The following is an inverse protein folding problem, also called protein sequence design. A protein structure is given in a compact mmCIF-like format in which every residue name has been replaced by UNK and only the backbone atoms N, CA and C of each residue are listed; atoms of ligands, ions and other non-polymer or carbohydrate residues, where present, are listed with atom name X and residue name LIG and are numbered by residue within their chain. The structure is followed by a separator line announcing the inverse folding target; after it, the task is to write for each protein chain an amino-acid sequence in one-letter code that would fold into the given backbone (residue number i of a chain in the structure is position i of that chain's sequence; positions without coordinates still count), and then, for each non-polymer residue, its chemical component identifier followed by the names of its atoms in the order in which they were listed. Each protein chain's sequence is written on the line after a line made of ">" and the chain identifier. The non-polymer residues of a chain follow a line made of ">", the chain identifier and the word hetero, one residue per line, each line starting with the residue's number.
data_IF_591045707480
#
_entry.id   IF_591045707480
#
_cell.length_a   1.000
_cell.length_b   1.000
_cell.length_c   1.000
_cell.angle_alpha   90.00
_cell.angle_beta   90.00
_cell.angle_gamma   90.00
#
_symmetry.space_group_name_H-M   'P 1'
#
loop_
_entity.id
_entity.type
_entity.pdbx_description
1 polymer ?
#
# COMPACT_ATOMS: atom_id res chain seq x y z
N UNK A 1 -17.88 -6.83 -0.33
CA UNK A 1 -17.14 -6.53 -1.19
C UNK A 1 -17.95 -5.56 -1.72
N UNK A 2 -17.73 -4.57 -2.08
CA UNK A 2 -18.48 -3.28 -2.19
C UNK A 2 -17.93 -2.11 -3.18
N UNK A 3 -18.03 -1.58 -3.67
CA UNK A 3 -18.07 -0.23 -4.50
C UNK A 3 -18.05 1.21 -3.85
N UNK A 4 -17.21 2.30 -3.61
CA UNK A 4 -17.43 3.50 -3.02
C UNK A 4 -18.07 4.20 -4.63
N UNK A 5 -18.99 5.05 -4.52
CA UNK A 5 -19.59 5.55 -5.62
C UNK A 5 -18.49 6.84 -5.26
N UNK A 6 -18.35 7.24 -7.32
CA UNK A 6 -16.90 8.14 -7.44
C UNK A 6 -15.70 7.90 -7.14
N UNK A 7 -15.74 5.99 -6.63
CA UNK A 7 -14.17 5.63 -6.81
C UNK A 7 -13.52 5.40 -5.41
N UNK A 8 -12.64 4.82 -5.45
CA UNK A 8 -11.87 4.54 -3.63
C UNK A 8 -11.45 5.71 -3.39
N UNK A 9 -10.81 6.61 -3.90
CA UNK A 9 -11.19 7.92 -3.39
C UNK A 9 -12.14 8.87 -2.54
N UNK A 10 -12.66 8.54 -2.74
CA UNK A 10 -14.43 8.96 -2.07
C UNK A 10 -14.21 8.78 -0.20
N UNK A 11 -13.97 7.14 -0.44
CA UNK A 11 -13.12 6.79 1.08
C UNK A 11 -12.30 7.87 1.69
N UNK A 12 -11.23 8.33 1.42
CA UNK A 12 -10.26 8.99 1.84
C UNK A 12 -11.02 10.59 2.06
N UNK A 13 -11.68 11.19 1.00
CA UNK A 13 -12.73 12.00 1.33
C UNK A 13 -13.78 12.48 2.20
N UNK A 14 -14.13 11.30 2.22
CA UNK A 14 -15.37 10.66 3.51
C UNK A 14 -14.35 10.89 4.91
N UNK A 15 -13.08 10.33 5.33
CA UNK A 15 -12.72 10.36 6.47
C UNK A 15 -11.68 11.85 6.51
N UNK A 16 -11.43 12.58 5.72
CA UNK A 16 -11.18 13.71 5.04
C UNK A 16 -12.14 14.73 6.22
N UNK A 17 -13.32 14.97 5.45
CA UNK A 17 -14.19 15.54 6.13
C UNK A 17 -14.80 15.31 7.45
N UNK A 18 -14.76 13.66 7.53
CA UNK A 18 -15.20 13.70 9.02
C UNK A 18 -14.19 13.89 10.19
N UNK A 19 -12.75 14.11 9.66
CA UNK A 19 -11.88 14.43 10.41
C UNK A 19 -12.23 15.97 10.81
N UNK A 20 -12.36 16.77 9.21
CA UNK A 20 -12.10 18.53 9.87
C UNK A 20 -13.76 18.75 10.52
N UNK A 21 -14.66 17.94 10.39
CA UNK A 21 -15.62 18.11 11.11
C UNK A 21 -15.72 17.96 12.38
N UNK A 22 -14.65 17.32 13.05
CA UNK A 22 -13.91 17.07 14.77
C UNK A 22 -12.78 18.01 14.87
N UNK A 23 -12.88 19.29 14.55
CA UNK A 23 -11.48 20.25 14.38
C UNK A 23 -10.57 19.91 13.86
N UNK A 24 -10.08 18.74 12.92
CA UNK A 24 -9.19 18.37 12.70
C UNK A 24 -8.08 19.19 11.18
N UNK A 25 -6.85 19.23 10.70
CA UNK A 25 -6.17 19.82 9.88
C UNK A 25 -6.03 18.93 9.03
N UNK A 26 -5.97 19.02 7.38
CA UNK A 26 -5.02 18.40 6.50
C UNK A 26 -4.31 19.15 6.32
N UNK A 27 -3.13 18.71 6.51
CA UNK A 27 -1.79 19.83 5.48
C UNK A 27 -1.19 18.60 4.32
N UNK A 28 -1.66 19.36 3.10
CA UNK A 28 -1.02 18.54 1.54
C UNK A 28 0.49 19.22 1.31
N UNK A 29 1.18 18.41 0.72
CA UNK A 29 2.68 19.21 -0.12
C UNK A 29 3.53 19.01 1.25
N UNK A 30 3.30 18.71 2.32
CA UNK A 30 4.19 18.85 3.97
C UNK A 30 4.78 17.29 4.03
N UNK A 31 5.74 17.03 3.07
CA UNK A 31 6.59 15.77 3.53
C UNK A 31 7.29 15.78 4.88
N UNK A 32 7.38 14.71 5.68
CA UNK A 32 8.10 14.47 6.44
C UNK A 32 9.63 14.29 6.84
N UNK A 33 10.68 15.29 6.66
CA UNK A 33 11.97 15.03 7.02
C UNK A 33 12.40 14.13 7.77
N UNK A 34 11.79 14.26 9.56
CA UNK A 34 12.48 14.16 10.63
C UNK A 34 11.69 13.87 11.59
N UNK A 35 11.24 13.00 12.40
CA UNK A 35 10.69 12.45 14.15
C UNK A 35 11.59 13.53 14.81
N UNK A 36 10.97 14.69 15.81
CA UNK A 36 11.74 15.44 16.94
C UNK A 36 11.55 14.54 17.92
N UNK A 37 12.79 13.74 18.81
CA UNK A 37 12.84 13.34 19.68
C UNK A 37 13.99 13.91 20.47
N UNK A 38 13.29 14.13 21.97
CA UNK A 38 13.85 14.63 23.06
C UNK A 38 14.14 13.84 24.08
N UNK A 39 14.71 13.28 25.10
CA UNK A 39 14.99 12.48 26.22
C UNK A 39 14.10 11.42 26.19
N UNK A 40 14.59 10.78 24.93
CA UNK A 40 13.86 9.39 24.80
C UNK A 40 11.48 9.41 24.48
N UNK A 41 11.34 10.88 24.02
CA UNK A 41 10.31 11.46 23.73
C UNK A 41 9.87 12.01 22.72
N UNK A 42 9.24 11.72 20.97
CA UNK A 42 8.80 12.08 20.63
C UNK A 42 7.57 13.62 20.78
N UNK A 43 8.17 14.59 20.41
CA UNK A 43 7.34 15.88 20.43
C UNK A 43 7.30 16.66 19.36
N UNK A 44 7.37 16.33 17.91
CA UNK A 44 6.95 17.19 16.91
C UNK A 44 7.73 16.61 15.60
N UNK A 45 7.57 17.04 14.61
CA UNK A 45 8.38 16.26 13.12
C UNK A 45 8.98 17.92 12.57
N UNK A 46 9.87 17.97 11.94
CA UNK A 46 10.39 18.43 10.96
C UNK A 46 9.79 18.22 9.55
N UNK A 47 9.19 19.08 9.11
CA UNK A 47 8.65 18.83 7.30
C UNK A 47 9.86 19.17 6.44
N UNK A 48 9.68 18.98 5.24
CA UNK A 48 10.81 18.49 4.09
C UNK A 48 11.32 20.33 3.75
N UNK A 49 10.49 21.37 4.19
CA UNK A 49 10.55 22.65 3.97
C UNK A 49 11.39 22.91 5.06
N UNK A 50 11.70 22.30 6.31
CA UNK A 50 12.33 22.48 7.52
C UNK A 50 11.68 23.21 7.98
N UNK A 51 10.68 23.46 8.28
CA UNK A 51 9.36 23.91 9.11
C UNK A 51 9.64 22.69 10.26
N UNK A 52 9.05 23.24 11.37
CA UNK A 52 9.00 22.71 12.85
C UNK A 52 7.36 22.43 13.23
N UNK A 53 6.93 21.53 13.49
CA UNK A 53 5.32 20.92 13.64
C UNK A 53 5.58 20.39 15.20
N UNK A 54 5.12 20.87 16.31
CA UNK A 54 5.00 20.45 17.38
C UNK A 54 4.10 19.62 17.99
N UNK A 55 3.92 19.00 18.49
CA UNK A 55 2.41 17.82 19.28
C UNK A 55 2.90 17.43 19.89
N UNK A 56 1.55 17.21 21.10
CA UNK A 56 1.71 16.23 22.25
C UNK A 56 2.24 14.32 21.92
N UNK A 57 1.68 14.05 20.70
CA UNK A 57 2.29 12.99 20.39
C UNK A 57 2.28 12.70 18.63
N UNK A 58 3.30 11.86 18.36
CA UNK A 58 3.43 11.69 16.82
C UNK A 58 2.64 10.68 16.41
N UNK A 59 2.06 9.83 15.63
CA UNK A 59 1.89 8.95 14.68
C UNK A 59 1.88 8.93 13.77
N UNK A 60 3.26 7.58 13.16
CA UNK A 60 3.38 7.19 12.19
C UNK A 60 2.38 6.27 11.74
N UNK A 61 1.92 6.79 10.37
CA UNK A 61 1.03 5.61 9.56
C UNK A 61 1.80 5.28 8.36
N UNK A 62 3.48 5.22 8.06
CA UNK A 62 4.51 5.04 6.84
C UNK A 62 4.98 3.45 7.90
N UNK A 63 5.11 2.35 6.65
CA UNK A 63 5.89 1.31 6.86
C UNK A 63 6.84 2.00 8.19
N UNK A 64 7.40 0.48 8.79
CA UNK A 64 8.21 0.57 10.06
C UNK A 64 9.68 0.68 9.88
N UNK A 65 10.43 0.01 8.21
CA UNK A 65 11.03 0.47 7.47
C UNK A 65 11.51 2.35 7.28
N UNK A 66 10.85 3.04 6.79
CA UNK A 66 10.29 4.49 6.08
C UNK A 66 10.28 5.07 7.99
N UNK A 67 9.76 5.01 8.73
CA UNK A 67 9.44 5.31 10.31
C UNK A 67 10.90 5.26 10.88
N UNK A 68 11.49 4.48 11.04
CA UNK A 68 12.72 3.50 12.11
C UNK A 68 14.02 3.67 11.44
N UNK A 69 14.18 3.70 10.27
CA UNK A 69 15.04 3.97 9.56
C UNK A 69 15.56 5.04 8.92
N UNK A 70 14.27 5.97 8.09
CA UNK A 70 14.55 7.28 7.26
C UNK A 70 14.60 8.15 8.17
N UNK A 71 13.17 8.26 9.47
CA UNK A 71 12.42 9.75 9.89
C UNK A 71 12.99 9.86 11.40
N UNK A 72 13.53 8.32 11.83
CA UNK A 72 14.03 8.50 13.12
C UNK A 72 15.68 8.48 13.44
N UNK A 73 16.40 9.31 14.37
CA UNK A 73 17.48 8.71 14.40
C UNK A 73 18.20 7.44 14.98
N UNK A 74 18.91 6.62 14.88
CA UNK A 74 19.17 5.38 15.13
C UNK A 74 19.65 5.36 16.61
N UNK A 75 20.19 6.44 16.90
CA UNK A 75 20.74 6.85 18.06
C UNK A 75 19.68 6.63 19.33
N UNK A 76 18.41 7.22 18.62
CA UNK A 76 17.27 7.73 19.81
C UNK A 76 16.46 5.70 19.97
N UNK A 77 16.79 4.52 19.14
CA UNK A 77 16.35 3.34 19.45
C UNK A 77 17.14 2.71 19.82
N UNK A 78 16.54 1.61 20.52
CA UNK A 78 17.40 0.04 20.85
C UNK A 78 17.77 -0.46 20.10
N UNK A 79 19.01 -0.86 20.24
CA UNK A 79 19.90 -1.56 19.12
C UNK A 79 18.99 -2.86 18.66
N UNK A 80 18.76 -3.84 19.43
CA UNK A 80 18.19 -4.80 19.05
C UNK A 80 16.26 -4.68 18.19
N UNK A 81 16.02 -3.80 18.54
CA UNK A 81 14.88 -2.60 18.13
C UNK A 81 15.11 -2.59 16.71
N UNK A 82 15.96 -1.93 16.79
CA UNK A 82 16.97 -1.60 15.24
C UNK A 82 17.07 -2.42 13.94
N UNK A 83 17.34 -3.66 14.71
CA UNK A 83 18.36 -4.97 14.37
C UNK A 83 16.98 -5.84 13.76
N UNK A 84 15.88 -5.75 14.49
CA UNK A 84 14.04 -6.69 13.84
C UNK A 84 13.68 -5.32 13.00
N UNK A 85 13.50 -4.07 12.78
CA UNK A 85 12.86 -3.66 12.08
C UNK A 85 14.01 -3.66 10.60
N UNK A 86 15.21 -3.57 10.90
CA UNK A 86 16.46 -3.99 9.23
C UNK A 86 15.46 -5.45 8.65
N UNK A 87 15.48 -6.52 9.43
CA UNK A 87 15.35 -7.82 9.08
C UNK A 87 13.62 -8.33 8.85
N UNK A 88 12.69 -7.23 9.28
CA UNK A 88 11.54 -7.17 8.54
C UNK A 88 11.18 -7.17 7.13
N UNK A 89 10.45 -8.39 6.35
CA UNK A 89 10.58 -8.43 4.99
C UNK A 89 8.97 -7.53 4.61
N UNK A 90 9.74 -6.68 3.46
CA UNK A 90 8.72 -5.60 3.32
C UNK A 90 8.30 -5.88 1.43
N UNK A 91 9.30 -7.13 0.69
CA UNK A 91 9.34 -6.47 -0.77
C UNK A 91 8.08 -6.42 -1.09
N UNK A 92 8.17 -6.18 -2.43
CA UNK A 92 6.75 -5.82 -2.97
C UNK A 92 6.47 -6.82 -4.51
N UNK A 93 5.08 -6.98 -4.45
CA UNK A 93 4.86 -8.03 -5.32
C UNK A 93 3.95 -7.99 -6.39
N UNK A 94 3.56 -7.01 -6.74
CA UNK A 94 2.07 -6.32 -7.40
C UNK A 94 2.57 -5.05 -8.51
N UNK A 95 2.14 -5.00 -9.59
CA UNK A 95 2.01 -3.60 -9.76
C UNK A 95 0.34 -3.49 -10.66
N UNK A 96 0.14 -2.46 -10.91
CA UNK A 96 -1.36 -1.77 -11.52
C UNK A 96 -1.09 -1.03 -12.55
N UNK A 97 -2.10 -1.38 -13.52
CA UNK A 97 -2.69 -0.40 -14.25
C UNK A 97 -4.31 0.31 -14.29
N UNK A 98 -4.21 1.15 -14.73
CA UNK A 98 -5.08 1.84 -14.51
C UNK A 98 -5.82 2.51 -15.91
N UNK A 99 -6.52 1.99 -16.80
CA UNK A 99 -6.84 1.97 -18.32
C UNK A 99 -8.38 2.66 -18.70
N UNK A 100 -7.71 3.94 -18.99
CA UNK A 100 -9.34 4.56 -20.07
C UNK A 100 -9.42 3.65 -21.46
N UNK A 101 -10.79 3.47 -21.38
CA UNK A 101 -11.33 2.36 -23.02
C UNK A 101 -12.06 3.95 -23.40
N UNK A 102 -12.27 3.50 -24.47
CA UNK A 102 -13.37 4.47 -24.62
C UNK A 102 -14.60 3.36 -25.65
N UNK A 103 -14.61 2.08 -25.23
CA UNK A 103 -15.57 1.20 -24.84
C UNK A 103 -15.86 0.04 -24.01
N UNK A 104 -16.14 -0.80 -24.06
CA UNK A 104 -16.22 -2.12 -23.28
C UNK A 104 -15.86 -3.19 -23.39
N UNK A 105 -14.81 -3.62 -23.03
CA UNK A 105 -14.37 -4.92 -23.51
C UNK A 105 -15.39 -5.90 -23.69
N UNK A 106 -15.05 -6.48 -25.15
CA UNK A 106 -15.76 -7.94 -25.27
C UNK A 106 -15.18 -9.15 -25.29
N UNK A 107 -15.25 -9.65 -24.15
CA UNK A 107 -14.69 -10.86 -23.72
C UNK A 107 -15.74 -11.91 -24.86
N UNK A 108 -14.70 -12.92 -25.50
CA UNK A 108 -14.94 -13.71 -25.92
C UNK A 108 -15.94 -15.20 -25.44
N UNK A 109 -15.63 -14.91 -23.94
CA UNK A 109 -15.85 -16.04 -23.03
C UNK A 109 -17.51 -15.50 -22.28
N UNK A 110 -17.60 -14.36 -22.62
CA UNK A 110 -18.88 -13.65 -22.13
C UNK A 110 -20.19 -13.48 -23.02
N UNK A 111 -21.08 -13.23 -22.90
CA UNK A 111 -22.46 -12.83 -23.45
C UNK A 111 -22.31 -11.74 -23.70
N UNK A 112 -22.81 -10.85 -24.72
CA UNK A 112 -22.83 -9.42 -24.57
C UNK A 112 -23.72 -9.18 -23.72
N UNK A 113 -23.42 -7.73 -22.68
CA UNK A 113 -24.29 -7.81 -21.27
C UNK A 113 -24.27 -8.33 -20.01
N UNK A 114 -23.37 -9.62 -20.06
CA UNK A 114 -23.26 -10.32 -19.11
C UNK A 114 -22.94 -9.91 -17.58
N UNK A 115 -23.59 -9.92 -16.54
CA UNK A 115 -23.39 -9.58 -15.42
C UNK A 115 -21.90 -10.21 -14.73
N UNK A 116 -21.07 -10.77 -15.16
CA UNK A 116 -19.85 -11.24 -14.48
C UNK A 116 -19.06 -9.84 -15.40
N UNK A 117 -19.23 -9.08 -15.81
CA UNK A 117 -18.50 -7.72 -16.01
C UNK A 117 -18.81 -6.55 -14.94
N UNK A 118 -19.74 -6.90 -14.08
CA UNK A 118 -19.64 -5.63 -12.94
C UNK A 118 -18.90 -6.63 -11.51
N UNK A 119 -18.09 -7.91 -12.01
CA UNK A 119 -17.51 -8.69 -10.87
C UNK A 119 -15.93 -8.04 -10.75
N UNK A 120 -15.36 -9.14 -10.37
CA UNK A 120 -13.76 -9.25 -10.32
C UNK A 120 -13.84 -10.65 -11.52
N UNK A 121 -12.54 -9.91 -12.30
CA UNK A 121 -12.03 -10.83 -13.35
C UNK A 121 -10.79 -11.31 -13.33
N UNK A 122 -10.76 -12.70 -13.86
CA UNK A 122 -9.01 -13.24 -14.04
C UNK A 122 -8.88 -13.96 -14.95
N UNK A 123 -7.58 -14.11 -15.64
CA UNK A 123 -7.54 -15.10 -16.39
C UNK A 123 -6.44 -16.33 -15.81
N UNK A 124 -6.94 -16.89 -15.46
CA UNK A 124 -6.16 -18.40 -14.78
C UNK A 124 -6.93 -19.25 -15.09
N UNK A 125 -6.40 -20.21 -15.46
CA UNK A 125 -6.70 -21.55 -15.82
C UNK A 125 -6.44 -23.27 -14.61
N UNK A 126 -4.90 -22.68 -14.20
CA UNK A 126 -4.50 -23.55 -13.37
C UNK A 126 -3.64 -23.40 -12.25
N UNK A 127 -3.18 -23.46 -11.05
CA UNK A 127 -2.33 -23.07 -9.93
C UNK A 127 -1.05 -23.53 -10.14
N UNK A 128 -0.69 -24.17 -11.41
CA UNK A 128 0.50 -24.06 -12.18
C UNK A 128 0.87 -22.97 -12.66
N UNK A 129 -0.20 -22.40 -13.42
CA UNK A 129 0.00 -20.78 -14.39
C UNK A 129 0.58 -20.07 -12.89
N UNK A 130 -0.43 -19.86 -11.96
CA UNK A 130 -0.04 -19.10 -10.90
C UNK A 130 1.71 -19.37 -10.06
N UNK A 131 1.70 -20.39 -9.94
CA UNK A 131 3.08 -20.87 -9.15
C UNK A 131 3.81 -20.13 -10.38
N UNK A 132 3.98 -20.41 -11.77
CA UNK A 132 4.44 -19.73 -12.59
C UNK A 132 5.17 -18.30 -12.92
N UNK A 133 4.03 -17.70 -12.35
CA UNK A 133 4.10 -16.24 -12.02
C UNK A 133 4.72 -15.71 -11.18
N UNK A 134 4.71 -16.73 -9.72
CA UNK A 134 5.28 -16.43 -8.91
C UNK A 134 7.06 -16.34 -8.37
N UNK A 135 6.87 -17.50 -9.37
CA UNK A 135 8.75 -18.28 -9.64
C UNK A 135 8.97 -17.26 -10.80
N UNK A 136 9.00 -16.49 -11.47
CA UNK A 136 9.06 -15.35 -12.31
C UNK A 136 9.54 -14.24 -11.24
N UNK A 137 8.57 -13.99 -10.06
CA UNK A 137 8.99 -12.87 -9.11
C UNK A 137 9.90 -13.54 -8.36
N UNK A 138 10.45 -14.55 -7.79
CA UNK A 138 11.22 -14.90 -7.18
C UNK A 138 12.52 -14.76 -7.74
N UNK A 139 12.97 -15.25 -8.87
CA UNK A 139 14.06 -14.92 -9.99
C UNK A 139 14.02 -13.44 -10.12
N UNK A 140 13.61 -12.51 -9.66
CA UNK A 140 13.62 -11.03 -9.78
C UNK A 140 12.75 -10.14 -11.29
N UNK A 141 12.10 -11.34 -12.23
CA UNK A 141 11.62 -10.43 -13.14
C UNK A 141 9.95 -10.47 -13.19
N UNK A 142 9.41 -9.40 -13.54
CA UNK A 142 8.06 -9.67 -14.09
C UNK A 142 7.33 -10.58 -14.86
N UNK A 143 6.27 -10.82 -14.62
CA UNK A 143 5.65 -12.45 -15.04
C UNK A 143 5.54 -12.29 -15.98
N UNK A 144 5.58 -13.12 -17.48
CA UNK A 144 5.24 -13.45 -18.54
C UNK A 144 3.99 -13.52 -18.58
N UNK A 145 3.27 -14.28 -18.24
CA UNK A 145 1.77 -14.57 -18.10
C UNK A 145 1.21 -14.30 -16.70
N UNK A 146 1.17 -12.70 -15.95
CA UNK A 146 0.86 -12.82 -15.20
C UNK A 146 -0.71 -12.95 -14.65
N UNK A 147 -1.10 -13.06 -12.99
CA UNK A 147 -1.57 -13.65 -12.68
C UNK A 147 -2.70 -11.46 -12.41
N UNK A 148 -3.74 -10.88 -13.47
CA UNK A 148 -4.16 -10.05 -13.30
C UNK A 148 -5.59 -9.88 -13.06
N UNK A 149 -6.42 -9.95 -12.05
CA UNK A 149 -7.15 -9.30 -10.95
C UNK A 149 -7.83 -7.94 -11.37
N UNK A 150 -8.87 -7.83 -12.16
CA UNK A 150 -9.46 -7.00 -13.63
C UNK A 150 -10.83 -6.59 -12.67
N UNK A 151 -10.91 -5.60 -13.05
CA UNK A 151 -12.23 -4.81 -12.22
C UNK A 151 -12.70 -3.49 -13.49
N UNK A 152 -14.12 -3.70 -14.21
CA UNK A 152 -14.62 -2.54 -14.81
C UNK A 152 -15.65 -1.72 -13.82
N UNK A 153 -15.06 -0.96 -12.87
CA UNK A 153 -15.65 0.07 -12.00
C UNK A 153 -17.43 0.19 -12.66
N UNK A 154 -16.97 1.42 -14.07
CA UNK A 154 -17.39 2.15 -14.60
C UNK A 154 -19.34 0.83 -15.32
N UNK A 155 -19.13 -0.53 -15.08
CA UNK A 155 -20.30 -0.96 -15.20
C UNK A 155 -21.40 -1.02 -13.84
N UNK A 156 -20.66 -0.43 -12.88
CA UNK A 156 -21.35 -0.34 -11.57
C UNK A 156 -22.22 1.07 -11.06
N UNK A 157 -20.64 1.82 -11.26
CA UNK A 157 -20.91 3.01 -11.09
C UNK A 157 -20.68 4.36 -12.62
N UNK A 158 -21.44 4.10 -13.76
CA UNK A 158 -20.93 5.31 -14.45
C UNK A 158 -20.81 6.59 -14.54
N UNK A 159 -21.22 6.72 -13.12
CA UNK A 159 -20.46 8.54 -13.37
C UNK A 159 -18.69 8.68 -12.73
N UNK A 160 -18.09 7.60 -13.12
CA UNK A 160 -16.64 8.00 -12.84
C UNK A 160 -15.82 8.33 -14.54
N UNK A 161 -16.95 8.15 -15.21
CA UNK A 161 -16.42 8.26 -16.68
C UNK A 161 -17.26 9.54 -17.55
N UNK A 162 -16.64 9.81 -18.53
CA UNK A 162 -17.97 10.75 -19.64
C UNK A 162 -18.49 9.58 -20.35
N UNK A 163 -19.55 9.78 -20.64
CA UNK A 163 -20.65 8.78 -21.01
C UNK A 163 -20.59 7.92 -22.24
N UNK A 164 -20.44 6.81 -22.32
CA UNK A 164 -20.14 5.66 -23.18
C UNK A 164 -18.43 5.69 -23.59
N UNK A 165 -17.61 6.14 -22.40
CA UNK A 165 -16.30 5.41 -21.99
C UNK A 165 -16.15 5.15 -20.54
N UNK A 166 -15.16 4.10 -20.51
CA UNK A 166 -14.71 3.00 -19.44
C UNK A 166 -13.53 3.16 -18.93
N UNK A 167 -13.28 2.88 -17.70
CA UNK A 167 -12.67 2.46 -17.12
C UNK A 167 -12.24 1.04 -16.43
N UNK A 168 -10.54 0.49 -16.35
CA UNK A 168 -10.51 -0.35 -15.99
C UNK A 168 -9.48 -0.70 -15.06
N UNK A 169 -9.01 -1.14 -13.81
CA UNK A 169 -8.11 -1.44 -12.64
C UNK A 169 -7.91 -2.91 -13.07
N UNK A 170 -6.73 -2.94 -13.48
CA UNK A 170 -5.69 -4.63 -13.08
C UNK A 170 -4.72 -4.08 -12.17
N UNK A 171 -5.44 -5.04 -11.63
CA UNK A 171 -4.19 -5.54 -10.41
C UNK A 171 -3.71 -6.78 -10.67
N UNK A 172 -2.21 -7.03 -10.89
CA UNK A 172 -1.32 -7.59 -10.88
C UNK A 172 -0.01 -8.19 -10.42
N UNK A 173 -0.03 -9.59 -10.29
CA UNK A 173 0.77 -10.68 -9.67
C UNK A 173 1.65 -11.33 -10.60
N UNK A 174 2.85 -11.09 -10.92
CA UNK A 174 3.64 -10.40 -10.35
C UNK A 174 4.65 -9.73 -10.50
N UNK A 175 5.27 -8.30 -9.69
CA UNK A 175 6.23 -7.57 -10.14
C UNK A 175 7.26 -7.50 -9.05
N UNK A 176 8.22 -7.66 -9.14
CA UNK A 176 9.26 -7.42 -8.36
C UNK A 176 9.73 -6.15 -7.95
N UNK A 177 10.71 -6.11 -6.73
CA UNK A 177 10.84 -4.50 -6.30
C UNK A 177 12.07 -3.81 -6.88
N UNK A 178 12.59 -5.20 -7.66
CA UNK A 178 14.03 -4.94 -8.51
C UNK A 178 13.54 -5.95 -9.73
N UNK A 179 14.51 -5.82 -10.60
CA UNK A 179 14.57 -6.11 -11.94
C UNK A 179 15.76 -6.79 -11.74
N UNK A 180 15.98 -8.54 -11.59
CA UNK A 180 17.25 -8.94 -11.69
C UNK A 180 18.51 -7.86 -10.66
N UNK A 181 18.01 -7.58 -9.67
CA UNK A 181 18.64 -6.82 -8.47
C UNK A 181 18.95 -5.49 -9.19
N UNK A 182 18.48 -5.01 -10.10
CA UNK A 182 18.56 -3.67 -10.60
C UNK A 182 17.24 -2.39 -10.25
N UNK A 183 17.29 -1.45 -10.53
CA UNK A 183 16.07 -0.64 -10.36
C UNK A 183 15.21 -0.69 -11.64
N UNK A 184 13.55 -0.28 -11.53
CA UNK A 184 13.33 -0.57 -13.09
C UNK A 184 13.48 0.91 -14.09
N UNK A 185 13.54 0.20 -15.28
CA UNK A 185 13.81 1.56 -16.12
C UNK A 185 12.09 1.89 -16.32
N UNK A 186 11.91 2.56 -17.52
CA UNK A 186 10.85 2.96 -18.20
C UNK A 186 10.94 1.80 -19.67
N UNK A 187 11.96 1.56 -20.04
CA UNK A 187 11.63 0.22 -20.84
C UNK A 187 10.70 -1.10 -20.20
N UNK A 188 11.25 -1.26 -19.14
CA UNK A 188 10.52 -2.35 -18.31
C UNK A 188 9.30 -2.31 -18.09
N UNK A 189 8.93 -1.02 -17.45
CA UNK A 189 7.30 -0.80 -17.08
C UNK A 189 6.60 -0.68 -18.57
N UNK A 190 7.09 -0.29 -19.47
CA UNK A 190 6.05 -0.24 -20.75
C UNK A 190 6.67 -1.48 -21.50
N UNK A 191 7.25 -2.61 -20.97
CA UNK A 191 7.21 -4.11 -21.25
C UNK A 191 6.29 -4.50 -20.62
N UNK A 192 5.93 -4.25 -19.39
CA UNK A 192 4.95 -5.10 -18.25
C UNK A 192 3.93 -4.25 -18.86
N UNK A 193 3.76 -3.20 -19.03
CA UNK A 193 2.58 -2.72 -19.47
C UNK A 193 1.84 -3.56 -20.72
N UNK A 194 2.89 -3.77 -21.93
CA UNK A 194 2.21 -4.55 -22.92
C UNK A 194 1.88 -5.83 -22.35
N UNK A 195 3.16 -6.30 -21.88
CA UNK A 195 2.87 -7.76 -21.35
C UNK A 195 1.13 -8.19 -21.09
N UNK A 196 0.80 -7.33 -20.14
CA UNK A 196 -0.77 -7.08 -19.63
C UNK A 196 -1.32 -7.16 -20.22
N UNK A 197 -1.69 -5.71 -21.36
CA UNK A 197 -2.27 -5.60 -22.65
C UNK A 197 -2.61 -6.95 -23.72
N UNK A 198 -1.42 -6.93 -23.53
CA UNK A 198 -1.30 -8.66 -24.72
C UNK A 198 -2.45 -9.52 -24.35
N UNK A 199 -1.69 -10.29 -23.28
CA UNK A 199 -3.39 -10.96 -22.26
C UNK A 199 -4.52 -10.67 -22.10
N UNK A 200 -4.74 -9.73 -22.27
CA UNK A 200 -5.75 -9.11 -22.30
C UNK A 200 -6.76 -9.01 -23.91
N UNK A 201 -5.92 -8.78 -24.95
CA UNK A 201 -6.38 -9.01 -26.09
C UNK A 201 -6.41 -10.47 -26.79
N UNK A 202 -5.75 -11.19 -25.94
CA UNK A 202 -6.25 -12.45 -26.10
C UNK A 202 -7.81 -13.20 -26.02
N UNK A 203 -7.95 -12.48 -24.77
CA UNK A 203 -9.36 -13.15 -24.37
C UNK A 203 -10.51 -12.15 -24.89
N UNK A 204 -10.38 -10.93 -25.27
CA UNK A 204 -11.45 -9.71 -25.93
C UNK A 204 -10.38 -9.36 -26.77
N UNK A 205 -10.63 -9.87 -28.32
CA UNK A 205 -10.01 -9.72 -29.14
C UNK A 205 -10.63 -7.71 -29.52
N UNK A 206 -10.09 -7.07 -29.70
CA UNK A 206 -9.99 -5.40 -30.26
C UNK A 206 -9.71 -4.71 -29.09
N UNK A 207 -9.16 -5.23 -28.02
CA UNK A 207 -9.00 -4.80 -26.61
C UNK A 207 -8.39 -3.14 -26.72
N UNK A 208 -7.19 -3.51 -27.68
CA UNK A 208 -6.11 -2.74 -27.86
C UNK A 208 -6.46 -1.00 -28.54
N UNK A 209 -7.30 -1.54 -29.28
CA UNK A 209 -7.99 -0.23 -30.33
C UNK A 209 -8.53 0.47 -29.16
N UNK A 210 -9.35 -0.14 -28.15
CA UNK A 210 -10.36 0.78 -27.27
C UNK A 210 -9.25 1.40 -26.52
N UNK A 211 -8.10 0.81 -26.27
CA UNK A 211 -7.51 2.02 -25.56
C UNK A 211 -7.00 3.27 -25.78
N UNK A 212 -7.75 3.89 -24.75
CA UNK A 212 -7.58 5.93 -24.72
C UNK A 212 -6.36 6.24 -24.15
N UNK A 213 -6.28 5.62 -22.59
CA UNK A 213 -4.33 5.79 -22.06
C UNK A 213 -4.83 4.59 -21.14
N UNK A 214 -3.20 4.35 -20.83
CA UNK A 214 -2.81 3.74 -19.69
C UNK A 214 -1.99 4.20 -18.44
N UNK A 215 -1.98 4.37 -17.47
CA UNK A 215 -1.51 4.24 -16.33
C UNK A 215 -0.37 3.04 -15.41
N UNK A 216 0.36 3.63 -15.38
CA UNK A 216 0.79 1.88 -14.76
C UNK A 216 1.80 2.34 -13.76
N UNK A 217 1.61 1.47 -12.66
CA UNK A 217 2.23 1.55 -11.56
C UNK A 217 2.99 0.90 -10.89
N UNK A 218 4.25 0.01 -11.46
CA UNK A 218 5.10 -0.76 -10.50
C UNK A 218 5.46 -0.91 -9.30
N UNK A 219 6.24 -1.30 -8.97
CA UNK A 219 6.60 -1.28 -7.33
C UNK A 219 7.73 -0.02 -7.14
N UNK A 220 8.55 0.51 -8.67
CA UNK A 220 9.02 1.78 -8.53
C UNK A 220 8.18 3.07 -8.17
N UNK A 221 6.79 3.17 -8.89
CA UNK A 221 5.93 4.43 -9.11
C UNK A 221 5.51 4.37 -7.77
N UNK A 222 4.83 2.63 -6.93
CA UNK A 222 4.70 3.17 -5.47
C UNK A 222 5.52 3.09 -4.90
N UNK A 223 6.62 3.25 -4.59
CA UNK A 223 7.67 3.71 -3.61
C UNK A 223 8.31 4.99 -3.80
N UNK A 224 8.13 5.89 -5.30
CA UNK A 224 8.52 6.91 -5.50
C UNK A 224 7.57 8.15 -5.41
N UNK A 225 6.29 7.69 -5.65
CA UNK A 225 5.10 8.54 -5.44
C UNK A 225 4.48 8.57 -4.06
N UNK A 226 4.04 7.22 -3.55
CA UNK A 226 3.88 6.75 -2.64
C UNK A 226 3.96 6.67 -1.43
N UNK A 227 5.33 6.65 -1.12
CA UNK A 227 6.41 5.99 -0.66
C UNK A 227 6.18 4.51 0.28
N UNK A 228 5.82 3.67 -0.08
CA UNK A 228 5.49 2.32 0.07
C UNK A 228 7.28 1.65 -0.03
N UNK A 229 7.91 1.03 0.97
CA UNK A 229 9.11 0.57 0.97
C UNK A 229 9.75 -0.66 0.15
N UNK A 230 9.97 -0.47 -0.75
CA UNK A 230 9.63 -1.58 -2.21
C UNK A 230 8.75 -2.14 -3.19
N UNK A 231 7.94 -0.61 -2.60
CA UNK A 231 6.22 -1.10 -3.37
C UNK A 231 5.30 -1.89 -2.73
N UNK A 232 5.80 -2.46 -1.50
CA UNK A 232 4.88 -3.11 -0.95
C UNK A 232 3.63 -2.89 -0.23
N UNK A 233 2.20 -2.46 -1.08
CA UNK A 233 1.02 -2.34 -0.84
C UNK A 233 0.09 -2.93 0.78
N UNK A 234 0.98 -3.86 1.18
CA UNK A 234 0.58 -3.77 2.74
C UNK A 234 1.79 -3.53 3.87
N UNK A 235 2.75 -2.76 3.52
CA UNK A 235 3.90 -2.53 4.24
C UNK A 235 4.36 -3.47 5.44
N UNK A 236 4.43 -4.61 4.35
CA UNK A 236 5.50 -5.65 4.87
C UNK A 236 4.83 -6.79 4.42
N UNK A 237 5.56 -8.01 4.14
CA UNK A 237 5.34 -9.28 3.90
C UNK A 237 4.07 -9.89 4.86
N UNK A 238 3.08 -10.77 4.28
CA UNK A 238 2.17 -11.23 4.84
C UNK A 238 2.64 -12.77 5.71
N UNK A 239 3.89 -12.97 6.02
CA UNK A 239 4.63 -14.15 6.55
C UNK A 239 3.95 -14.55 7.81
N UNK A 240 3.67 -15.80 8.17
CA UNK A 240 3.33 -15.94 9.66
C UNK A 240 4.77 -15.57 10.48
N UNK A 241 5.97 -15.44 10.43
CA UNK A 241 6.63 -14.77 11.45
C UNK A 241 6.70 -13.48 11.70
N UNK A 242 5.35 -12.44 10.65
CA UNK A 242 5.09 -11.02 10.50
C UNK A 242 3.32 -10.76 10.66
N UNK A 243 3.15 -11.92 11.41
CA UNK A 243 1.33 -11.82 11.82
C UNK A 243 1.11 -11.35 13.07
N UNK A 244 -0.25 -11.15 13.05
CA UNK A 244 -0.25 -10.56 15.05
C UNK A 244 -0.06 -9.83 15.76
N UNK A 245 0.71 -10.84 16.94
CA UNK A 245 1.35 -10.23 17.61
C UNK A 245 2.99 -10.03 17.36
N UNK A 246 3.28 -10.21 16.56
CA UNK A 246 4.72 -10.15 15.49
C UNK A 246 4.74 -8.99 14.45
N UNK A 247 3.59 -8.31 14.70
CA UNK A 247 3.67 -7.28 13.12
C UNK A 247 3.39 -5.75 14.19
N UNK A 248 4.72 -4.94 13.96
CA UNK A 248 5.32 -4.96 12.96
C UNK A 248 6.69 -5.94 13.03
N UNK A 249 7.07 -5.66 15.13
CA UNK A 249 7.96 -6.73 15.70
C UNK A 249 7.95 -6.83 16.54
N UNK A 250 8.27 -7.94 17.71
CA UNK A 250 7.70 -8.34 18.95
C UNK A 250 7.60 -7.82 19.41
N UNK A 251 6.85 -7.25 20.27
CA UNK A 251 7.17 -6.20 21.32
C UNK A 251 5.79 -5.00 21.11
N UNK A 252 5.62 -4.65 19.87
CA UNK A 252 5.28 -3.38 19.32
C UNK A 252 3.53 -3.34 18.84
N UNK A 253 3.65 -5.15 18.81
CA UNK A 253 1.79 -4.97 18.02
C UNK A 253 0.80 -4.44 18.65
N UNK A 254 1.12 -3.63 20.08
CA UNK A 254 0.19 -2.79 20.77
C UNK A 254 0.09 -1.21 20.06
N UNK A 255 0.95 -0.46 18.67
CA UNK A 255 0.71 0.59 18.36
C UNK A 255 1.97 1.20 18.84
N UNK A 256 2.81 0.83 20.52
CA UNK A 256 3.47 1.71 20.41
C UNK A 256 5.14 1.42 19.97
N UNK A 257 5.72 2.61 19.84
CA UNK A 257 7.47 2.38 19.89
C UNK A 257 7.75 2.18 21.21
N UNK A 258 9.46 2.63 21.20
CA UNK A 258 10.46 2.31 22.37
C UNK A 258 10.45 3.92 22.59
N UNK A 259 10.11 4.62 21.27
CA UNK A 259 9.98 6.05 22.10
C UNK A 259 8.81 6.51 22.55
N UNK A 260 8.72 6.92 23.71
CA UNK A 260 7.62 7.63 24.50
C UNK A 260 6.84 8.32 23.53
N UNK A 261 5.45 8.54 23.17
CA UNK A 261 4.35 9.32 22.50
C UNK A 261 5.10 9.06 20.73
N UNK A 262 5.59 7.99 20.45
CA UNK A 262 5.89 8.05 19.06
C UNK A 262 4.77 6.70 18.62
N UNK A 263 4.14 6.89 17.91
CA UNK A 263 3.12 5.72 17.47
C UNK A 263 2.82 5.24 16.32
N UNK A 264 2.54 4.21 15.65
CA UNK A 264 2.53 3.47 14.53
C UNK A 264 1.12 2.91 14.18
N UNK A 265 0.57 3.30 13.09
CA UNK A 265 -0.86 3.09 12.88
C UNK A 265 -1.11 2.37 11.35
N UNK A 266 -0.23 2.44 10.83
CA UNK A 266 -0.02 1.56 9.71
C UNK A 266 -0.61 0.48 9.35
N UNK A 267 -0.19 -0.07 7.79
CA UNK A 267 -0.73 -1.64 7.37
C UNK A 267 0.66 -2.37 8.13
N UNK A 268 1.72 -1.33 8.24
CA UNK A 268 2.89 -2.83 8.98
C UNK A 268 2.46 -2.98 10.30
N UNK A 269 1.27 -2.41 11.02
CA UNK A 269 0.70 -2.99 12.19
C UNK A 269 -0.22 -4.02 11.98
N UNK A 270 -0.22 -4.66 13.33
CA UNK A 270 -2.20 -5.53 13.28
C UNK A 270 -2.70 -5.00 12.93
N UNK A 271 -4.23 -5.45 12.11
CA UNK A 271 -3.93 -6.19 11.22
C UNK A 271 -3.59 -6.46 9.77
N UNK A 272 -2.81 -5.83 9.73
CA UNK A 272 -2.16 -5.64 8.66
C UNK A 272 -2.68 -4.34 7.65
N UNK A 273 -2.54 -4.78 5.82
CA UNK A 273 -3.08 -3.85 5.24
C UNK A 273 -4.43 -4.36 4.59
N UNK A 274 -5.07 -3.73 3.94
CA UNK A 274 -6.89 -3.85 3.46
C UNK A 274 -7.66 -2.35 3.38
N UNK A 275 -8.23 -2.08 2.90
CA UNK A 275 -8.87 -0.84 2.74
C UNK A 275 -10.41 -0.83 3.79
N UNK A 276 -9.88 -1.01 5.12
CA UNK A 276 -11.00 -1.27 6.32
C UNK A 276 -10.48 -0.29 7.30
N UNK A 277 -9.23 0.27 7.53
CA UNK A 277 -8.72 0.59 8.65
C UNK A 277 -8.60 0.55 9.82
N UNK A 278 -9.11 -0.73 9.67
CA UNK A 278 -8.83 -0.98 11.69
C UNK A 278 -7.45 -0.59 12.22
N UNK A 279 -5.84 -0.64 11.78
CA UNK A 279 -4.93 -0.23 12.49
C UNK A 279 -4.99 0.93 12.74
N UNK A 280 -5.38 2.15 12.12
CA UNK A 280 -5.81 3.25 12.49
C UNK A 280 -6.26 3.67 13.68
N UNK A 281 -7.20 2.85 13.56
CA UNK A 281 -8.96 2.38 14.35
C UNK A 281 -8.51 2.15 16.05
N UNK A 282 -7.38 1.22 15.49
CA UNK A 282 -7.00 0.18 16.81
C UNK A 282 -5.83 1.13 17.52
N UNK A 283 -4.94 1.82 16.78
CA UNK A 283 -4.26 3.08 17.76
C UNK A 283 -4.56 4.24 18.00
N UNK A 284 -5.43 3.98 17.32
CA UNK A 284 -6.43 5.40 17.97
C UNK A 284 -7.18 5.20 19.83
N UNK A 285 -7.53 3.60 19.86
CA UNK A 285 -8.20 3.05 20.94
C UNK A 285 -6.95 3.27 21.96
N UNK A 286 -5.97 2.62 21.65
CA UNK A 286 -4.57 2.19 22.28
C UNK A 286 -4.60 3.74 22.86
N UNK A 287 -4.17 5.04 22.32
CA UNK A 287 -3.44 5.61 22.68
C UNK A 287 -4.58 6.55 23.66
N UNK A 288 -5.97 6.31 23.27
CA UNK A 288 -7.06 7.64 24.35
C UNK A 288 -6.91 6.41 25.57
N UNK A 289 -6.83 5.05 25.80
CA UNK A 289 -6.54 4.18 26.75
C UNK A 289 -5.23 4.76 27.47
N UNK A 290 -4.12 5.00 26.67
CA UNK A 290 -2.73 5.81 27.68
C UNK A 290 -3.38 6.83 28.12
N UNK A 291 -4.03 7.63 27.31
CA UNK A 291 -4.56 8.94 27.98
C UNK A 291 -4.77 9.03 29.31
N UNK A 292 -5.95 7.91 29.82
CA UNK A 292 -6.66 7.60 30.64
C UNK A 292 -5.79 7.03 31.97
N UNK A 293 -4.71 6.26 31.47
CA UNK A 293 -4.51 5.03 32.49
C UNK A 293 -2.91 5.06 31.90
N UNK A 294 -1.71 5.71 32.32
CA UNK A 294 -0.40 5.70 31.12
C UNK A 294 -0.05 4.21 31.70
N UNK A 295 0.67 3.70 30.47
CA UNK A 295 0.90 2.29 30.58
C UNK A 295 2.48 2.08 30.71
N UNK A 296 2.87 1.39 31.19
CA UNK A 296 4.36 0.65 31.56
C UNK A 296 5.56 1.34 30.44
N UNK A 297 6.36 2.02 30.72
CA UNK A 297 7.58 2.59 29.87
C UNK A 297 8.13 1.22 28.84
N UNK A 298 7.94 1.23 27.61
CA UNK A 298 8.73 0.38 26.30
C UNK A 298 9.73 0.25 26.53
N UNK A 299 10.47 1.09 27.02
CA UNK A 299 12.26 0.86 27.04
C UNK A 299 12.75 0.13 27.77
N UNK A 300 11.64 -0.58 28.67
CA UNK A 300 12.54 -1.31 30.02
C UNK A 300 12.44 -3.20 28.82
N UNK A 301 11.49 -3.31 28.15
CA UNK A 301 11.03 -3.92 27.16
C UNK A 301 11.82 -4.95 26.49
N UNK A 302 12.59 -3.62 25.99
CA UNK A 302 13.97 -4.13 25.14
C UNK A 302 15.28 -3.85 25.56
N UNK A 303 15.36 -3.78 27.38
CA UNK A 303 16.54 -3.68 27.92
C UNK A 303 16.68 -5.12 28.23
N UNK A 304 15.68 -6.26 28.54
CA UNK A 304 15.70 -7.12 29.04
C UNK A 304 16.10 -8.23 27.77
N UNK A 305 16.29 -8.09 26.63
CA UNK A 305 16.29 -9.14 25.38
C UNK A 305 18.01 -9.08 24.63
#
# INVERSE_FOLDING_TARGET
>A
WGFARGGMGSITKALTASLQAAGGTVRTGSGIEKVLVRNGRAYGVVLDNGDEVQGRRVISNMDVKRTFLKHVDEAELPGEFVRRVKAFKIRGSSGKLNIALDCAPKFTALPEGSPHMKGDMHFTDSIEKMERAYDDWKAGHYSVDPFQDMMIPTMIDPTMTPPGKHFMSCFVQYAPPKIEGRDWTDADRDGFARTCLDQIEKYAPGFKSSVLHVEVRTPRELENEVGLTEGNIFQGELTFDQLLFNRPVPGCAQYRSPIKDLWICGSSTHPGGGVMGAPGRNAASEILRDMKTPSKDMSDAYAVL
#
